data_IF_813278401131
#
_entry.id   IF_813278401131
#
_cell.length_a   1.000
_cell.length_b   1.000
_cell.length_c   1.000
_cell.angle_alpha   90.00
_cell.angle_beta   90.00
_cell.angle_gamma   90.00
#
_symmetry.space_group_name_H-M   'P 1'
#
loop_
_entity.id
_entity.type
_entity.pdbx_description
1 polymer ?
#
# COMPACT_ATOMS: atom_id res chain seq x y z
N UNK A 1 19.11 13.02 13.90
CA UNK A 1 17.79 12.84 14.24
C UNK A 1 17.35 11.76 13.55
N UNK A 2 16.98 10.59 13.53
CA UNK A 2 15.90 10.07 12.13
C UNK A 2 15.15 10.39 12.47
N UNK A 3 14.11 10.72 11.41
CA UNK A 3 13.13 11.03 11.86
C UNK A 3 12.09 10.14 10.89
N UNK A 4 11.44 8.89 11.38
CA UNK A 4 10.63 8.01 10.46
C UNK A 4 8.91 7.94 10.96
N UNK A 5 8.08 7.67 9.72
CA UNK A 5 7.04 7.40 10.16
C UNK A 5 6.64 6.31 9.46
N UNK A 6 5.81 5.77 10.01
CA UNK A 6 4.86 4.50 9.37
C UNK A 6 3.83 4.75 8.52
N UNK A 7 3.73 4.39 7.68
CA UNK A 7 2.56 4.72 6.54
C UNK A 7 2.12 3.62 5.85
N UNK A 8 0.47 3.63 5.94
CA UNK A 8 -0.20 2.94 5.43
C UNK A 8 -0.80 3.18 4.02
N UNK A 9 -1.02 2.76 2.78
CA UNK A 9 -1.36 2.85 1.94
C UNK A 9 -2.49 1.89 1.11
N UNK A 10 -3.48 2.04 0.98
CA UNK A 10 -4.45 1.27 0.46
C UNK A 10 -5.01 1.61 -1.24
N UNK A 11 -4.61 0.44 -1.31
CA UNK A 11 -5.05 0.59 -3.03
C UNK A 11 -6.28 -0.50 -3.96
N UNK A 12 -7.63 0.08 -4.06
CA UNK A 12 -8.68 -0.67 -4.62
C UNK A 12 -8.65 -0.88 -5.85
N UNK A 13 -8.94 -1.97 -6.36
CA UNK A 13 -9.17 -1.54 -7.97
C UNK A 13 -10.28 -2.61 -8.30
N UNK A 14 -11.16 -1.51 -8.66
CA UNK A 14 -12.81 -2.45 -8.77
C UNK A 14 -12.97 -2.68 -10.35
N UNK A 15 -12.80 -3.64 -10.58
CA UNK A 15 -13.10 -4.10 -12.11
C UNK A 15 -14.99 -4.63 -12.21
N UNK A 16 -15.99 -4.55 -13.22
CA UNK A 16 -16.51 -5.66 -13.34
C UNK A 16 -16.97 -6.80 -12.89
N UNK A 17 -16.11 -7.68 -13.03
CA UNK A 17 -15.95 -8.92 -12.89
C UNK A 17 -15.32 -9.16 -11.49
N UNK A 18 -14.46 -8.19 -10.84
CA UNK A 18 -13.43 -8.60 -10.11
C UNK A 18 -13.21 -7.27 -8.84
N UNK A 19 -13.12 -7.64 -7.86
CA UNK A 19 -12.29 -6.15 -6.84
C UNK A 19 -11.04 -6.86 -6.28
N UNK A 20 -10.06 -5.86 -6.32
CA UNK A 20 -8.78 -6.73 -5.43
C UNK A 20 -8.59 -5.00 -4.69
N UNK A 21 -8.10 -5.79 -3.68
CA UNK A 21 -7.20 -5.04 -2.89
C UNK A 21 -5.73 -5.14 -2.33
N UNK A 22 -4.91 -3.76 -1.96
CA UNK A 22 -3.28 -4.12 -1.70
C UNK A 22 -3.39 -3.36 -0.71
N UNK A 23 -3.21 -4.09 0.97
CA UNK A 23 -2.60 -3.25 1.47
C UNK A 23 -1.03 -2.95 1.53
N UNK A 24 -0.62 -1.85 1.32
CA UNK A 24 0.91 -1.31 1.41
C UNK A 24 1.45 -1.02 2.92
N UNK A 25 2.35 -1.39 3.38
CA UNK A 25 2.94 -0.58 4.58
C UNK A 25 4.26 -0.01 4.01
N UNK A 26 4.60 1.30 4.45
CA UNK A 26 5.85 1.83 4.17
C UNK A 26 6.62 2.44 5.40
N UNK A 27 7.25 2.47 5.64
CA UNK A 27 8.41 2.99 6.00
C UNK A 27 9.47 4.12 5.93
N UNK A 28 8.83 5.53 5.92
CA UNK A 28 9.30 6.47 5.03
C UNK A 28 10.14 7.59 6.13
N UNK A 29 11.32 7.57 5.48
CA UNK A 29 12.05 9.11 6.46
C UNK A 29 11.82 10.13 6.08
N UNK A 30 11.48 11.14 7.06
CA UNK A 30 11.28 12.50 6.49
C UNK A 30 12.10 13.51 6.21
N UNK A 31 13.38 12.70 6.34
CA UNK A 31 14.72 13.82 6.32
C UNK A 31 15.05 14.60 5.34
N UNK A 32 14.59 15.99 5.01
CA UNK A 32 14.56 16.79 4.31
C UNK A 32 14.75 16.87 2.32
N UNK A 33 15.87 15.92 2.53
CA UNK A 33 16.61 15.35 0.87
C UNK A 33 16.56 14.01 0.54
N UNK A 34 15.94 12.99 1.47
CA UNK A 34 16.06 11.36 1.23
C UNK A 34 14.94 10.50 1.60
N UNK A 35 13.90 10.28 0.45
CA UNK A 35 12.99 9.48 0.99
C UNK A 35 13.46 8.40 0.96
N UNK A 36 13.79 7.45 2.05
CA UNK A 36 13.75 6.10 1.39
C UNK A 36 12.52 5.48 1.91
N UNK A 37 12.04 4.74 1.09
CA UNK A 37 10.41 4.07 1.02
C UNK A 37 10.45 2.43 0.92
N UNK A 38 10.86 1.96 2.06
CA UNK A 38 10.51 0.27 1.78
C UNK A 38 9.16 0.06 2.04
N UNK A 39 8.67 -0.75 0.66
CA UNK A 39 6.97 -1.04 0.52
C UNK A 39 7.00 -2.31 0.54
N UNK A 40 6.06 -3.02 1.22
CA UNK A 40 6.04 -4.43 1.31
C UNK A 40 4.76 -4.53 1.47
N UNK A 41 3.67 -5.49 -0.28
CA UNK A 41 2.72 -6.31 0.41
C UNK A 41 2.20 -7.03 1.42
N UNK A 42 1.13 -5.81 2.37
CA UNK A 42 0.79 -7.13 3.17
C UNK A 42 -0.25 -7.71 3.35
N UNK A 43 -1.28 -7.32 2.46
CA UNK A 43 -2.53 -8.17 2.13
C UNK A 43 -2.92 -7.76 0.58
N UNK A 44 -2.89 -9.04 -0.31
CA UNK A 44 -3.57 -8.93 -1.57
C UNK A 44 -5.02 -9.99 -1.63
N UNK A 45 -5.98 -9.42 -1.69
CA UNK A 45 -7.27 -10.58 -1.83
C UNK A 45 -7.75 -9.50 -2.95
N UNK A 46 -8.51 -11.11 -3.89
CA UNK A 46 -9.48 -10.51 -5.12
C UNK A 46 -10.71 -11.55 -4.97
N UNK A 47 -11.89 -10.75 -4.91
CA UNK A 47 -13.18 -11.23 -5.19
C UNK A 47 -13.89 -11.56 -6.63
N UNK A 48 -14.05 -12.40 -7.23
CA UNK A 48 -15.00 -12.69 -8.10
C UNK A 48 -16.55 -12.34 -8.10
N UNK A 49 -16.72 -11.39 -9.24
CA UNK A 49 -18.66 -11.32 -9.21
C UNK A 49 -18.90 -12.26 -10.24
N UNK A 50 -20.01 -13.39 -9.59
CA UNK A 50 -20.51 -14.00 -10.45
C UNK A 50 -21.88 -13.36 -10.96
N UNK A 51 -22.00 -13.26 -12.26
CA UNK A 51 -23.31 -12.63 -12.45
C UNK A 51 -24.67 -14.40 -12.67
#
# INVERSE_FOLDING_TARGET
MFNYKLVFDLDIQINTQTYKWNIYASLRNYNRNTTLEIRYIFVQAAYEIKL
#
